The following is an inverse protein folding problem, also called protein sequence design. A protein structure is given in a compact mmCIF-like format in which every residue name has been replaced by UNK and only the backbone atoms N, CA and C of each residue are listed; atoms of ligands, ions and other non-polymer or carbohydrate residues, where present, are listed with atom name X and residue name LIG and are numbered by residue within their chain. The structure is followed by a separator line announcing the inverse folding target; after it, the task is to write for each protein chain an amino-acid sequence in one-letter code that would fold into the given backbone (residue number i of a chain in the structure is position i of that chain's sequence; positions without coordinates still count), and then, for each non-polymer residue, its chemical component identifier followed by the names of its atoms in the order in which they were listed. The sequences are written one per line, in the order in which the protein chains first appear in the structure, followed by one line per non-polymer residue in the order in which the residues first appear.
data_IF_042059815600
#
_entry.id   IF_042059815600
#
_cell.length_a   1.000
_cell.length_b   1.000
_cell.length_c   1.000
_cell.angle_alpha   90.00
_cell.angle_beta   90.00
_cell.angle_gamma   90.00
#
_symmetry.space_group_name_H-M   'P 1'
#
loop_
_entity.id
_entity.type
_entity.pdbx_description
1 polymer ?
#
# COMPACT_ATOMS: atom_id res chain seq x y z
N UNK A 1 27.68 22.86 0.35
CA UNK A 1 26.77 21.44 0.84
C UNK A 1 27.76 20.42 -0.11
N UNK A 2 28.25 18.83 0.32
CA UNK A 2 28.57 18.23 -0.23
C UNK A 2 27.93 17.40 -0.79
N UNK A 3 27.85 16.69 -2.01
CA UNK A 3 27.51 16.15 -2.71
C UNK A 3 26.65 14.65 -2.42
N UNK A 4 27.36 13.93 -1.46
CA UNK A 4 26.25 12.74 -0.27
C UNK A 4 25.41 13.72 0.21
N UNK A 5 25.38 15.07 0.56
CA UNK A 5 24.58 15.07 1.25
C UNK A 5 23.11 15.68 1.05
N UNK A 6 23.28 16.26 -0.75
CA UNK A 6 22.81 16.38 -1.44
C UNK A 6 21.88 15.42 -2.29
N UNK A 7 22.67 14.05 -2.57
CA UNK A 7 21.91 12.94 -2.36
C UNK A 7 20.90 12.27 -1.64
N UNK A 8 21.50 12.76 -0.29
CA UNK A 8 20.70 12.16 0.98
C UNK A 8 19.26 12.69 1.13
N UNK A 9 19.36 13.99 0.59
CA UNK A 9 18.38 14.74 1.01
C UNK A 9 17.69 14.59 -0.34
N UNK A 10 17.83 14.52 -1.70
CA UNK A 10 17.02 14.35 -2.83
C UNK A 10 16.01 12.92 -2.52
N UNK A 11 17.11 11.68 -1.91
CA UNK A 11 16.59 10.42 -1.73
C UNK A 11 15.38 10.87 -0.53
N UNK A 12 15.40 11.31 0.31
CA UNK A 12 14.66 11.39 1.22
C UNK A 12 13.54 12.50 0.95
N UNK A 13 13.79 13.42 0.46
CA UNK A 13 12.49 14.31 -0.51
C UNK A 13 11.66 13.72 -1.29
N UNK A 14 12.31 12.38 -2.52
CA UNK A 14 11.79 11.81 -3.21
C UNK A 14 11.12 10.27 -2.95
N UNK A 15 11.10 10.22 -0.96
CA UNK A 15 11.13 8.63 -0.83
C UNK A 15 11.59 7.06 -1.58
N UNK A 16 13.06 8.07 -1.67
CA UNK A 16 13.54 6.50 -2.58
C UNK A 16 14.30 6.09 -1.49
N UNK A 17 14.10 4.74 -1.21
CA UNK A 17 15.05 4.14 -0.19
C UNK A 17 16.13 3.37 -0.50
N UNK A 18 17.08 2.93 -0.15
CA UNK A 18 18.15 2.53 -0.59
C UNK A 18 17.80 0.95 -0.71
N UNK A 19 17.62 0.59 -1.66
CA UNK A 19 17.54 -0.95 -2.37
C UNK A 19 17.99 -2.34 -1.59
N UNK A 20 19.55 -1.56 -1.52
CA UNK A 20 20.01 -2.50 -0.60
C UNK A 20 19.75 -2.73 1.10
N UNK A 21 19.10 -1.51 1.77
CA UNK A 21 18.21 -1.73 2.90
C UNK A 21 17.04 -2.03 3.37
N UNK A 22 16.10 -1.99 1.98
CA UNK A 22 14.70 -2.33 2.31
C UNK A 22 14.70 -3.78 2.67
N UNK A 23 14.31 -4.20 3.66
CA UNK A 23 14.50 -5.50 4.21
C UNK A 23 12.86 -5.90 3.52
N UNK A 24 12.91 -7.48 3.46
CA UNK A 24 11.74 -8.10 2.87
C UNK A 24 10.82 -7.39 3.44
N UNK A 25 10.29 -7.42 5.10
CA UNK A 25 9.65 -6.83 6.35
C UNK A 25 8.96 -5.45 5.48
N UNK A 26 9.62 -4.23 5.14
CA UNK A 26 9.78 -2.89 5.11
C UNK A 26 9.08 -3.13 4.07
N UNK A 27 9.28 -3.78 3.29
CA UNK A 27 8.72 -4.10 1.24
C UNK A 27 6.97 -4.54 1.57
N UNK A 28 7.04 -5.39 2.54
CA UNK A 28 5.66 -6.08 2.88
C UNK A 28 4.53 -5.19 3.40
N UNK A 29 5.29 -4.26 4.77
CA UNK A 29 5.05 -2.50 5.04
C UNK A 29 4.02 -2.06 3.93
N UNK A 30 4.83 -1.50 3.23
CA UNK A 30 4.82 -0.67 2.21
C UNK A 30 3.61 -1.31 1.22
N UNK A 31 3.42 -2.50 1.01
CA UNK A 31 2.76 -2.34 0.13
C UNK A 31 1.14 -3.17 1.10
N UNK A 32 1.34 -3.24 2.23
CA UNK A 32 0.20 -3.28 3.09
C UNK A 32 -0.53 -2.17 3.30
N UNK A 33 0.35 -0.99 3.11
CA UNK A 33 0.19 0.66 3.71
C UNK A 33 -0.86 0.83 2.02
N UNK A 34 -0.24 0.44 1.41
CA UNK A 34 -0.88 0.78 -0.41
C UNK A 34 -2.53 -0.14 -0.61
N UNK A 35 -2.31 -0.86 0.10
CA UNK A 35 -3.42 -1.86 0.27
C UNK A 35 -4.87 -1.61 1.42
N UNK A 36 -4.42 -1.18 2.29
CA UNK A 36 -5.22 -0.16 3.02
C UNK A 36 -5.80 1.20 2.66
N UNK A 37 -4.66 1.48 1.69
CA UNK A 37 -5.71 3.11 1.57
C UNK A 37 -6.18 3.03 0.15
N UNK A 38 -5.59 1.73 -0.53
CA UNK A 38 -6.82 1.40 -1.40
C UNK A 38 -8.46 0.82 -1.47
N UNK A 39 -8.37 0.22 0.54
CA UNK A 39 -9.58 -0.07 0.73
C UNK A 39 -10.10 0.96 1.26
N UNK A 40 -9.58 2.09 1.59
CA UNK A 40 -10.55 3.50 1.87
C UNK A 40 -10.75 4.03 1.34
N UNK A 41 -10.64 4.12 -0.05
CA UNK A 41 -10.74 4.89 -1.21
C UNK A 41 -12.20 4.28 -2.13
N UNK A 42 -12.27 2.70 -1.91
CA UNK A 42 -13.46 1.47 -2.65
C UNK A 42 -14.29 2.12 -1.24
N UNK A 43 -14.28 2.10 0.00
CA UNK A 43 -15.17 2.04 0.90
C UNK A 43 -15.92 3.15 0.58
N UNK A 44 -14.96 4.68 0.70
CA UNK A 44 -15.80 6.05 0.24
C UNK A 44 -16.26 5.95 -1.28
N UNK A 45 -15.95 5.08 -2.29
CA UNK A 45 -16.98 4.97 -3.35
C UNK A 45 -17.69 4.39 -3.37
N UNK A 46 -17.67 3.23 -2.49
CA UNK A 46 -19.57 2.61 -1.95
C UNK A 46 -20.13 3.23 -1.43
N UNK A 47 -19.96 4.16 -0.67
CA UNK A 47 -20.60 5.45 -0.03
C UNK A 47 -21.38 6.34 -0.94
N UNK A 48 -20.54 6.64 -2.00
CA UNK A 48 -21.02 7.94 -2.73
C UNK A 48 -21.72 7.19 -4.21
N UNK A 49 -21.45 5.53 -4.58
CA UNK A 49 -22.19 5.54 -5.76
C UNK A 49 -23.46 4.54 -5.65
N UNK A 50 -24.69 4.81 -5.92
CA UNK A 50 -25.79 4.76 -5.81
C UNK A 50 -26.00 3.21 -7.11
N UNK A 51 -25.05 2.61 -8.09
CA UNK A 51 -25.25 2.10 -9.02
C UNK A 51 -24.86 0.47 -8.42
N UNK A 52 -26.14 -0.22 -8.68
CA UNK A 52 -26.36 -1.58 -8.41
C UNK A 52 -24.91 -2.37 -8.54
N UNK A 53 -25.11 -2.08 -10.07
CA UNK A 53 -24.19 -3.21 -10.61
C UNK A 53 -22.27 -2.57 -10.08
N UNK A 54 -22.01 -1.51 -10.05
CA UNK A 54 -21.04 -0.84 -9.61
C UNK A 54 -20.97 -1.46 -8.15
N UNK A 55 -21.66 -1.26 -7.55
CA UNK A 55 -21.63 -1.77 -5.88
C UNK A 55 -21.09 -3.00 -5.16
N UNK A 56 -21.76 -3.78 -6.63
CA UNK A 56 -21.22 -5.00 -6.34
C UNK A 56 -19.77 -5.80 -7.29
N UNK A 57 -19.45 -4.95 -8.32
CA UNK A 57 -17.68 -5.20 -8.42
C UNK A 57 -16.41 -4.16 -7.64
N UNK A 58 -17.72 -3.43 -6.93
CA UNK A 58 -16.38 -2.72 -6.19
C UNK A 58 -16.63 -3.48 -4.35
N UNK A 59 -17.70 -4.40 -4.06
CA UNK A 59 -17.51 -5.12 -3.33
C UNK A 59 -16.69 -6.41 -3.46
N UNK A 60 -16.59 -6.96 -4.36
CA UNK A 60 -15.81 -8.41 -4.84
C UNK A 60 -14.03 -7.19 -4.85
N UNK A 61 -13.62 -6.30 -5.22
CA UNK A 61 -13.04 -5.52 -5.10
C UNK A 61 -12.21 -5.78 -3.71
N UNK A 62 -13.30 -5.17 -3.42
CA UNK A 62 -12.68 -4.85 -1.70
C UNK A 62 -12.48 -6.47 -0.81
N UNK A 63 -13.53 -7.35 -1.81
CA UNK A 63 -13.08 -8.58 -0.47
C UNK A 63 -11.52 -8.85 -1.34
N UNK A 64 -11.27 -8.52 -2.49
CA UNK A 64 -9.67 -9.39 -3.32
C UNK A 64 -8.90 -8.56 -2.25
N UNK A 65 -8.97 -7.28 -1.72
CA UNK A 65 -8.08 -6.48 -0.92
C UNK A 65 -8.18 -7.13 0.36
N UNK A 66 -9.09 -7.34 0.85
CA UNK A 66 -8.95 -7.90 2.20
C UNK A 66 -8.32 -9.14 2.57
N UNK A 67 -8.81 -10.02 1.73
CA UNK A 67 -8.27 -11.03 1.40
C UNK A 67 -6.23 -10.95 1.30
N UNK A 68 -5.76 -10.29 0.49
CA UNK A 68 -5.12 -9.95 0.02
C UNK A 68 -3.87 -9.34 1.45
N UNK A 69 -4.37 -8.23 2.36
CA UNK A 69 -3.97 -7.67 3.34
C UNK A 69 -3.61 -9.02 4.45
N UNK A 70 -5.23 -9.68 4.58
CA UNK A 70 -4.65 -10.86 5.50
C UNK A 70 -3.66 -11.80 5.03
N UNK A 71 -3.59 -12.05 3.89
CA UNK A 71 -1.77 -12.55 3.53
C UNK A 71 -0.70 -11.91 3.17
N UNK A 72 -0.83 -10.43 3.72
CA UNK A 72 0.42 -10.20 4.03
C UNK A 72 0.61 -9.41 4.88
N UNK A 73 -0.46 -10.12 5.96
CA UNK A 73 0.11 -10.01 7.75
C UNK A 73 1.01 -11.36 8.02
N UNK A 74 0.03 -12.38 7.31
CA UNK A 74 0.77 -14.33 7.55
C UNK A 74 2.06 -14.15 6.89
N UNK A 75 2.11 -13.85 5.78
CA UNK A 75 3.84 -13.13 5.58
C UNK A 75 4.52 -12.58 6.53
N UNK A 76 3.99 -11.58 7.05
CA UNK A 76 4.96 -10.49 7.86
C UNK A 76 4.85 -11.25 8.98
N UNK A 77 4.18 -11.86 9.56
CA UNK A 77 4.59 -12.99 10.95
C UNK A 77 5.68 -14.18 11.18
N UNK A 78 5.59 -14.45 9.91
CA UNK A 78 6.71 -16.08 8.88
C UNK A 78 7.94 -15.27 8.91
N UNK A 79 7.68 -13.57 8.67
CA UNK A 79 8.70 -12.92 8.46
C UNK A 79 10.10 -12.05 9.56
#
# INVERSE_FOLDING_TARGET
MGINKFIMQVKETLGLEDPKKATKKKSVKKLLKKLTTKKEHINKLLETKSDKKVSKDLKEELKIIICQIKNGNKILNKL
#
